data_IF_542572982836
#
_entry.id   IF_542572982836
#
_cell.length_a   1.000
_cell.length_b   1.000
_cell.length_c   1.000
_cell.angle_alpha   90.00
_cell.angle_beta   90.00
_cell.angle_gamma   90.00
#
_symmetry.space_group_name_H-M   'P 1'
#
loop_
_entity.id
_entity.type
_entity.pdbx_description
1 polymer ?
#
# COMPACT_ATOMS: atom_id res chain seq x y z
N UNK A 1 -13.60 9.83 20.06
CA UNK A 1 -12.22 9.89 19.59
C UNK A 1 -12.46 11.26 19.62
N UNK A 2 -10.62 12.14 20.11
CA UNK A 2 -10.75 13.52 19.51
C UNK A 2 -9.79 13.40 18.05
N UNK A 3 -10.55 14.20 17.00
CA UNK A 3 -9.60 14.50 15.47
C UNK A 3 -8.07 14.93 16.05
N UNK A 4 -7.49 14.62 14.89
CA UNK A 4 -6.05 15.28 15.15
C UNK A 4 -6.22 16.53 14.65
N UNK A 5 -5.47 17.46 14.78
CA UNK A 5 -5.60 18.77 14.25
C UNK A 5 -5.33 19.21 13.17
N UNK A 6 -6.28 20.03 12.64
CA UNK A 6 -5.52 20.42 11.08
C UNK A 6 -4.00 21.00 11.13
N UNK A 7 -3.23 20.30 9.48
CA UNK A 7 -1.88 20.71 9.22
C UNK A 7 -1.62 21.92 8.96
N UNK A 8 -0.95 22.29 8.81
CA UNK A 8 -0.43 24.10 8.05
C UNK A 8 -0.80 23.37 6.81
N UNK A 9 -0.91 24.64 5.81
CA UNK A 9 -0.51 24.50 4.52
C UNK A 9 0.71 24.33 4.07
N UNK A 10 0.71 23.46 2.97
CA UNK A 10 2.10 23.57 2.53
C UNK A 10 2.15 24.02 0.61
N UNK A 11 3.55 24.30 1.11
CA UNK A 11 3.74 24.88 -0.75
C UNK A 11 3.52 24.15 -1.74
N UNK A 12 3.09 24.71 -3.10
CA UNK A 12 2.46 23.49 -4.32
C UNK A 12 4.46 22.83 -4.81
N UNK A 13 5.29 23.12 -4.52
CA UNK A 13 6.88 23.24 -4.47
C UNK A 13 7.33 22.03 -3.71
N UNK A 14 6.61 21.83 -2.80
CA UNK A 14 6.65 21.14 -1.77
C UNK A 14 6.02 19.46 -2.28
N UNK A 15 4.51 19.61 -2.69
CA UNK A 15 3.88 18.98 -3.25
C UNK A 15 4.79 18.14 -4.42
N UNK A 16 5.05 18.72 -5.31
CA UNK A 16 5.43 18.55 -6.50
C UNK A 16 6.81 17.57 -6.13
N UNK A 17 7.37 17.69 -5.56
CA UNK A 17 8.91 16.69 -4.93
C UNK A 17 8.30 15.67 -4.45
N UNK A 18 6.73 14.88 -4.49
CA UNK A 18 6.21 14.08 -4.21
C UNK A 18 6.10 12.80 -5.33
N UNK A 19 6.56 11.72 -5.66
CA UNK A 19 6.75 11.09 -6.92
C UNK A 19 5.33 9.59 -6.26
N UNK A 20 4.28 10.29 -6.54
CA UNK A 20 2.70 9.52 -6.58
C UNK A 20 2.77 8.52 -7.99
N UNK A 21 2.85 6.96 -7.62
CA UNK A 21 2.35 6.25 -8.76
C UNK A 21 1.47 5.06 -8.37
N UNK A 22 0.75 4.64 -10.01
CA UNK A 22 0.04 3.58 -9.45
C UNK A 22 0.95 2.43 -9.86
N UNK A 23 0.54 1.25 -9.53
CA UNK A 23 1.17 -0.34 -9.67
C UNK A 23 0.67 -1.29 -9.35
N UNK A 24 0.83 -2.75 -9.81
CA UNK A 24 -0.02 -3.52 -10.16
C UNK A 24 0.61 -4.48 -8.67
N UNK A 25 -0.05 -4.85 -7.70
CA UNK A 25 0.30 -6.48 -6.75
C UNK A 25 0.47 -7.73 -7.57
N UNK A 26 1.45 -7.90 -7.19
CA UNK A 26 1.93 -9.23 -7.93
C UNK A 26 2.81 -10.18 -6.82
N UNK A 27 2.47 -9.68 -5.57
CA UNK A 27 2.38 -10.72 -4.80
C UNK A 27 2.36 -10.06 -3.25
N UNK A 28 1.75 -11.13 -2.39
CA UNK A 28 1.22 -10.99 -1.08
C UNK A 28 2.02 -11.49 -0.40
N UNK A 29 2.61 -11.72 0.89
CA UNK A 29 3.42 -12.55 1.91
C UNK A 29 3.19 -11.62 3.37
N UNK A 30 2.58 -12.55 4.14
CA UNK A 30 2.64 -12.57 5.42
C UNK A 30 3.88 -11.88 6.24
N UNK A 31 4.36 -10.94 7.13
CA UNK A 31 4.76 -10.91 7.80
C UNK A 31 5.48 -11.71 9.06
N UNK A 32 6.52 -12.47 8.85
CA UNK A 32 6.60 -13.01 10.36
C UNK A 32 7.02 -12.46 11.53
N UNK A 33 6.19 -12.60 12.85
CA UNK A 33 6.04 -12.13 13.79
C UNK A 33 5.06 -10.83 14.00
N UNK A 34 4.12 -10.56 13.09
CA UNK A 34 3.31 -8.98 12.97
C UNK A 34 1.74 -9.93 12.91
N UNK A 35 1.54 -9.01 13.17
CA UNK A 35 -0.60 -9.48 13.55
C UNK A 35 -1.15 -8.61 12.17
N UNK A 36 0.02 -7.25 11.96
CA UNK A 36 -1.18 -6.14 11.50
C UNK A 36 -0.57 -6.23 10.12
N UNK A 37 1.08 -6.65 9.53
CA UNK A 37 1.71 -5.84 8.90
C UNK A 37 1.00 -7.41 7.81
N UNK A 38 1.56 -7.08 6.42
CA UNK A 38 1.64 -7.51 5.18
C UNK A 38 2.40 -6.89 4.50
N UNK A 39 3.93 -7.96 3.73
CA UNK A 39 4.45 -7.70 2.42
C UNK A 39 3.84 -7.72 1.58
N UNK A 40 3.55 -6.67 0.34
CA UNK A 40 3.57 -6.25 -0.76
C UNK A 40 4.31 -6.05 -1.67
N UNK A 41 4.55 -6.86 -2.81
CA UNK A 41 5.58 -6.75 -4.10
C UNK A 41 4.76 -5.75 -5.22
N UNK A 42 5.17 -5.05 -5.20
CA UNK A 42 3.85 -4.11 -6.22
C UNK A 42 5.36 -4.03 -7.34
N UNK A 43 4.37 -3.93 -8.71
CA UNK A 43 5.29 -3.86 -9.66
C UNK A 43 4.92 -2.49 -10.65
N UNK A 44 5.81 -1.61 -11.20
CA UNK A 44 5.37 0.08 -11.49
C UNK A 44 5.21 -0.01 -13.09
N UNK A 45 6.00 -1.33 -13.47
CA UNK A 45 6.09 -1.93 -14.80
C UNK A 45 7.74 -1.74 -15.53
N UNK A 46 8.71 -0.47 -15.26
CA UNK A 46 10.19 -0.40 -14.95
C UNK A 46 10.39 -0.79 -14.09
N UNK A 47 9.99 -1.46 -12.82
CA UNK A 47 10.82 -1.77 -11.72
C UNK A 47 9.48 -2.22 -10.73
N UNK A 48 10.33 -3.15 -9.84
CA UNK A 48 9.25 -4.16 -8.35
C UNK A 48 9.64 -3.39 -7.55
N UNK A 49 8.94 -3.20 -6.35
CA UNK A 49 9.38 -2.56 -4.87
C UNK A 49 8.47 -3.38 -3.88
N UNK A 50 9.33 -3.74 -2.66
CA UNK A 50 8.56 -4.13 -1.53
C UNK A 50 8.18 -3.14 -0.69
N UNK A 51 6.66 -3.31 -0.43
CA UNK A 51 6.03 -1.99 0.42
C UNK A 51 5.41 -2.79 1.62
N UNK A 52 5.73 -2.72 3.08
CA UNK A 52 4.97 -2.88 4.25
C UNK A 52 3.89 -2.31 4.07
N UNK A 53 2.43 -2.86 4.13
CA UNK A 53 1.28 -2.24 4.85
C UNK A 53 0.53 -3.10 5.66
N UNK A 54 -0.14 -2.14 6.36
CA UNK A 54 -1.12 -2.05 8.01
C UNK A 54 -1.98 -3.01 7.81
N UNK A 55 -2.59 -3.88 6.51
CA UNK A 55 -3.95 -3.60 6.11
C UNK A 55 -4.43 -5.27 6.60
N UNK A 56 -3.34 -5.90 7.37
CA UNK A 56 -3.69 -7.60 7.65
C UNK A 56 -5.16 -8.12 7.70
N UNK A 57 -5.15 -7.11 8.90
CA UNK A 57 -6.83 -6.67 9.82
C UNK A 57 -8.19 -6.79 9.18
N UNK A 58 -7.73 -5.76 7.62
CA UNK A 58 -8.74 -5.51 6.99
C UNK A 58 -9.53 -5.99 5.77
N UNK A 59 -8.95 -7.31 5.91
CA UNK A 59 -9.57 -8.20 4.66
C UNK A 59 -9.25 -9.90 5.31
N UNK A 60 -10.45 -10.41 5.04
CA UNK A 60 -10.62 -11.78 5.28
C UNK A 60 -9.66 -12.36 5.03
N UNK A 61 -9.17 -12.41 3.39
CA UNK A 61 -8.58 -13.34 3.05
C UNK A 61 -7.37 -12.60 1.64
N UNK A 62 -5.96 -12.46 3.02
CA UNK A 62 -4.91 -11.61 2.40
C UNK A 62 -4.64 -12.30 1.22
N UNK A 63 -4.43 -13.51 0.75
CA UNK A 63 -3.57 -13.88 -0.10
C UNK A 63 -4.54 -14.27 -0.85
N UNK A 64 -3.99 -12.64 -2.06
CA UNK A 64 -4.16 -12.74 -3.39
C UNK A 64 -3.63 -14.16 -4.11
N UNK A 65 -4.19 -15.31 -4.49
CA UNK A 65 -3.81 -16.33 -5.15
C UNK A 65 -4.19 -16.16 -6.52
N UNK A 66 -3.45 -14.82 -7.15
CA UNK A 66 -4.01 -15.28 -8.66
C UNK A 66 -4.95 -15.05 -8.85
N UNK A 67 -5.94 -14.32 -8.99
CA UNK A 67 -7.09 -14.52 -9.91
C UNK A 67 -7.15 -13.13 -10.34
N UNK A 68 -7.02 -12.48 -11.68
CA UNK A 68 -6.89 -11.19 -12.58
C UNK A 68 -8.44 -11.18 -12.72
N UNK A 69 -9.77 -11.56 -11.53
CA UNK A 69 -10.99 -11.56 -11.58
C UNK A 69 -11.82 -10.71 -10.35
N UNK A 70 -10.85 -9.23 -10.29
CA UNK A 70 -11.44 -8.51 -9.13
C UNK A 70 -11.53 -7.25 -9.92
N UNK A 71 -11.26 -7.37 -11.34
CA UNK A 71 -12.00 -5.85 -12.03
C UNK A 71 -13.13 -6.11 -12.26
N UNK A 72 -13.79 -4.46 -11.44
CA UNK A 72 -15.09 -4.58 -11.28
C UNK A 72 -16.00 -4.53 -9.96
#
# INVERSE_FOLDING_TARGET
MKPAPIKEMISFEDFEKIDIRVGTIVSVCEVKKSNKLMKLTVDFGDHTRSILAGIKQERDNPNFSSTVERLF
#
